data_IF_300786113562
#
_entry.id   IF_300786113562
#
_cell.length_a   1.000
_cell.length_b   1.000
_cell.length_c   1.000
_cell.angle_alpha   90.00
_cell.angle_beta   90.00
_cell.angle_gamma   90.00
#
_symmetry.space_group_name_H-M   'P 1'
#
loop_
_entity.id
_entity.type
_entity.pdbx_description
1 polymer ?
#
# COMPACT_ATOMS: atom_id res chain seq x y z
N UNK A 1 17.66 12.89 11.52
CA UNK A 1 16.03 13.69 11.23
C UNK A 1 14.71 13.56 11.78
N UNK A 2 13.89 14.40 11.82
CA UNK A 2 12.41 14.33 12.57
C UNK A 2 11.71 13.25 11.52
N UNK A 3 10.95 12.45 11.88
CA UNK A 3 10.09 11.74 10.81
C UNK A 3 9.47 12.47 9.78
N UNK A 4 9.09 13.56 10.31
CA UNK A 4 7.80 14.89 9.19
C UNK A 4 9.04 15.40 7.87
N UNK A 5 10.27 15.56 8.15
CA UNK A 5 11.33 16.16 7.49
C UNK A 5 11.70 14.82 6.51
N UNK A 6 11.81 13.66 6.78
CA UNK A 6 12.39 12.22 6.13
C UNK A 6 11.05 11.94 5.42
N UNK A 7 10.05 12.04 5.61
CA UNK A 7 8.85 11.59 4.43
C UNK A 7 8.79 13.18 3.72
N UNK A 8 8.91 14.26 3.74
CA UNK A 8 8.88 15.43 2.90
C UNK A 8 10.13 15.08 1.81
N UNK A 9 11.33 14.31 2.19
CA UNK A 9 12.63 14.18 1.43
C UNK A 9 11.93 13.05 -0.14
N UNK A 10 11.11 12.12 0.78
CA UNK A 10 10.98 10.81 0.39
C UNK A 10 9.92 11.09 -0.70
N UNK A 11 9.26 11.87 -0.25
CA UNK A 11 8.19 12.03 -1.71
C UNK A 11 8.63 13.42 -2.26
N UNK A 12 9.35 13.85 -1.94
CA UNK A 12 10.38 14.95 -2.91
C UNK A 12 10.80 14.39 -3.81
N UNK A 13 12.07 13.13 -3.77
CA UNK A 13 12.51 12.27 -4.29
C UNK A 13 11.71 11.56 -5.18
N UNK A 14 10.23 10.76 -4.89
CA UNK A 14 9.54 10.13 -5.93
C UNK A 14 8.87 10.80 -6.68
N UNK A 15 8.57 12.07 -6.25
CA UNK A 15 8.41 13.27 -7.42
C UNK A 15 9.29 13.77 -8.22
N UNK A 16 10.30 14.04 -7.98
CA UNK A 16 11.54 14.33 -8.83
C UNK A 16 11.72 13.49 -9.63
N UNK A 17 12.00 12.18 -9.36
CA UNK A 17 11.93 10.88 -10.22
C UNK A 17 10.45 10.59 -11.28
N UNK A 18 9.77 11.60 -11.07
CA UNK A 18 8.34 11.33 -11.94
C UNK A 18 7.26 10.62 -11.51
N UNK A 19 7.79 9.83 -10.10
CA UNK A 19 6.47 9.20 -10.17
C UNK A 19 5.06 10.14 -9.85
N UNK A 20 3.93 9.03 -10.32
CA UNK A 20 2.49 9.81 -9.94
C UNK A 20 2.13 9.58 -8.72
N UNK A 21 1.94 10.78 -8.25
CA UNK A 21 1.49 11.39 -6.77
C UNK A 21 0.44 10.63 -6.15
N UNK A 22 -0.61 10.07 -6.55
CA UNK A 22 -1.41 8.47 -6.30
C UNK A 22 -0.61 7.57 -5.94
N UNK A 23 0.15 7.06 -6.71
CA UNK A 23 0.91 6.15 -6.61
C UNK A 23 2.18 5.63 -5.16
N UNK A 24 2.91 6.92 -5.03
CA UNK A 24 3.64 7.41 -4.03
C UNK A 24 3.17 7.71 -2.80
N UNK A 25 1.88 8.23 -2.97
CA UNK A 25 1.29 9.14 -1.40
C UNK A 25 -0.25 8.70 -1.97
N UNK A 26 -0.75 7.45 -1.58
CA UNK A 26 -1.78 7.60 -1.55
C UNK A 26 -2.65 7.66 -0.75
N UNK A 27 -4.14 8.47 -1.18
CA UNK A 27 -4.95 8.52 0.04
C UNK A 27 -5.46 7.70 1.60
N UNK A 28 -5.01 6.26 1.35
CA UNK A 28 -5.18 5.49 2.22
C UNK A 28 -3.51 6.38 3.52
N UNK A 29 -2.76 6.02 2.96
CA UNK A 29 -1.42 6.41 3.39
C UNK A 29 -1.15 7.87 4.03
N UNK A 30 -1.97 8.76 3.49
CA UNK A 30 -1.92 10.14 3.66
C UNK A 30 -2.96 10.22 4.91
N UNK A 31 -4.36 9.46 4.83
CA UNK A 31 -5.06 9.44 6.32
C UNK A 31 -4.45 8.63 7.60
N UNK A 32 -3.48 7.76 7.11
CA UNK A 32 -2.41 6.83 8.39
C UNK A 32 -1.46 8.08 9.29
N UNK A 33 -1.16 8.48 8.06
CA UNK A 33 -0.28 9.66 8.45
C UNK A 33 -0.77 10.77 9.16
N UNK A 34 -1.75 11.40 9.31
CA UNK A 34 -2.86 12.20 9.65
C UNK A 34 -3.33 11.56 11.23
N UNK A 35 -3.53 10.42 11.33
CA UNK A 35 -3.97 9.65 12.42
C UNK A 35 -2.63 9.64 13.28
N UNK A 36 -1.53 9.82 13.50
CA UNK A 36 -0.42 9.90 13.85
C UNK A 36 0.71 8.56 13.62
N UNK A 37 0.21 7.68 12.57
CA UNK A 37 0.92 6.56 12.07
C UNK A 37 2.13 6.79 11.09
N UNK A 38 3.24 6.19 12.00
CA UNK A 38 4.64 6.42 11.28
C UNK A 38 4.93 5.55 10.19
N UNK A 39 3.71 5.64 9.22
CA UNK A 39 4.27 4.68 8.11
C UNK A 39 5.19 5.51 7.03
N UNK A 40 6.10 4.47 6.03
CA UNK A 40 6.75 5.29 5.06
C UNK A 40 6.11 4.82 3.48
N UNK A 41 6.52 5.84 2.68
CA UNK A 41 5.50 5.82 1.76
C UNK A 41 6.10 4.29 0.82
N UNK A 42 5.48 3.85 -0.39
CA UNK A 42 5.50 2.35 -0.34
C UNK A 42 6.71 1.69 -1.09
N UNK A 43 7.07 2.66 -2.01
CA UNK A 43 8.21 2.78 -2.76
C UNK A 43 9.58 2.47 -1.50
N UNK A 44 9.58 3.09 -0.33
CA UNK A 44 10.39 2.87 0.84
C UNK A 44 9.86 1.43 1.97
N UNK A 45 8.85 0.78 1.60
CA UNK A 45 8.61 0.10 3.00
C UNK A 45 9.00 -1.64 2.24
N UNK A 46 9.87 -2.37 3.06
CA UNK A 46 9.73 -3.60 2.74
C UNK A 46 8.51 -4.37 2.20
N UNK A 47 9.27 -5.27 1.27
CA UNK A 47 8.34 -6.16 0.54
C UNK A 47 6.86 -6.84 1.49
N UNK A 48 7.41 -7.51 2.55
CA UNK A 48 6.27 -7.81 3.42
C UNK A 48 6.16 -6.87 3.64
N UNK A 49 5.84 -6.10 4.18
CA UNK A 49 5.39 -4.63 5.05
C UNK A 49 4.07 -3.85 3.64
N UNK A 50 4.65 -3.72 2.50
CA UNK A 50 3.48 -4.14 1.42
C UNK A 50 2.63 -4.96 1.30
N UNK A 51 3.16 -6.51 1.53
CA UNK A 51 2.12 -7.26 0.88
C UNK A 51 1.04 -7.16 2.32
N UNK A 52 1.50 -7.36 3.79
CA UNK A 52 -0.01 -7.33 4.62
C UNK A 52 -0.36 -6.02 4.35
N UNK A 53 0.26 -4.94 4.05
CA UNK A 53 -0.77 -3.03 3.94
C UNK A 53 -2.03 -3.47 3.21
N UNK A 54 -1.14 -4.16 1.69
CA UNK A 54 -2.32 -4.35 0.64
C UNK A 54 -3.36 -5.21 0.90
N UNK A 55 -2.83 -6.34 1.70
CA UNK A 55 -3.86 -7.20 1.78
C UNK A 55 -5.03 -6.52 3.45
N UNK A 56 -4.49 -5.77 4.36
CA UNK A 56 -5.43 -5.58 4.92
C UNK A 56 -6.21 -4.62 4.60
N UNK A 57 -5.81 -3.94 3.75
CA UNK A 57 -6.99 -2.96 3.33
C UNK A 57 -8.03 -3.35 2.10
N UNK A 58 -7.00 -3.96 1.19
CA UNK A 58 -8.09 -4.38 -0.30
C UNK A 58 -8.66 -5.89 0.22
N UNK A 59 -8.64 -6.39 1.03
CA UNK A 59 -9.66 -7.65 1.38
C UNK A 59 -11.00 -6.98 1.89
N UNK A 60 -10.99 -6.17 2.72
CA UNK A 60 -11.79 -5.38 3.59
C UNK A 60 -12.92 -4.70 2.13
N UNK A 61 -11.96 -4.07 1.62
CA UNK A 61 -12.78 -3.04 0.38
C UNK A 61 -13.66 -3.96 -0.56
N UNK A 62 -12.66 -5.23 -1.13
CA UNK A 62 -13.30 -6.02 -2.11
C UNK A 62 -14.24 -7.09 -1.12
N UNK A 63 -14.49 -7.82 -0.03
CA UNK A 63 -15.66 -8.46 0.48
C UNK A 63 -16.64 -7.33 1.05
N UNK A 64 -16.76 -6.05 0.97
CA UNK A 64 -18.27 -4.65 1.31
C UNK A 64 -18.51 -4.82 -0.22
N UNK A 65 -17.54 -4.57 -1.47
CA UNK A 65 -17.98 -4.10 -2.61
C UNK A 65 -19.04 -5.70 -2.75
N UNK A 66 -18.48 -6.49 -2.96
CA UNK A 66 -18.65 -7.99 -3.81
C UNK A 66 -20.17 -8.22 -2.60
N UNK A 67 -19.91 -8.10 -1.69
CA UNK A 67 -21.05 -7.97 -0.45
C UNK A 67 -22.20 -7.14 -0.97
N UNK A 68 -21.99 -6.12 -1.15
CA UNK A 68 -23.34 -5.45 -1.45
C UNK A 68 -23.85 -5.15 -3.26
N UNK A 69 -23.01 -5.71 -3.74
CA UNK A 69 -23.30 -6.23 -5.52
C UNK A 69 -23.63 -7.57 -6.00
N UNK A 70 -23.28 -8.53 -5.30
CA UNK A 70 -23.46 -9.55 -6.17
C UNK A 70 -23.56 -11.08 -4.87
N UNK A 71 -22.47 -10.84 -3.77
CA UNK A 71 -22.59 -12.20 -3.00
C UNK A 71 -23.68 -12.25 -1.64
N UNK A 72 -24.14 -10.74 -1.50
CA UNK A 72 -25.24 -11.19 -0.95
C UNK A 72 -26.73 -11.81 -1.00
N UNK A 73 -26.90 -11.22 -2.97
CA UNK A 73 -27.75 -11.88 -3.57
C UNK A 73 -27.85 -13.44 -4.09
N UNK A 74 -26.80 -14.03 -4.39
CA UNK A 74 -26.48 -14.87 -4.88
C UNK A 74 -26.05 -16.06 -2.95
N UNK A 75 -26.01 -15.72 -1.95
CA UNK A 75 -26.31 -16.46 -0.54
C UNK A 75 -25.10 -16.78 -0.31
N UNK A 76 -24.14 -16.25 -0.13
CA UNK A 76 -22.48 -16.76 -0.23
C UNK A 76 -22.23 -16.84 1.36
N UNK A 77 -22.07 -17.55 1.85
CA UNK A 77 -21.69 -17.47 3.21
C UNK A 77 -20.75 -16.72 3.98
N UNK A 78 -20.92 -16.31 5.07
CA UNK A 78 -19.38 -15.08 5.21
C UNK A 78 -18.42 -15.27 5.45
N UNK A 79 -17.92 -16.81 5.89
CA UNK A 79 -17.06 -17.41 5.49
C UNK A 79 -16.26 -17.56 4.47
N UNK A 80 -16.97 -18.11 3.11
CA UNK A 80 -16.24 -17.96 1.68
C UNK A 80 -16.50 -16.80 1.24
N UNK A 81 -17.40 -16.16 1.64
CA UNK A 81 -16.56 -14.38 1.35
C UNK A 81 -15.50 -13.76 2.05
N UNK A 82 -15.49 -14.02 3.23
CA UNK A 82 -13.92 -13.54 3.34
C UNK A 82 -12.65 -14.83 2.79
N UNK A 83 -12.74 -15.71 2.86
CA UNK A 83 -11.52 -16.84 2.20
C UNK A 83 -11.27 -16.24 0.78
N UNK A 84 -12.41 -15.72 -0.03
CA UNK A 84 -12.38 -15.02 -1.24
C UNK A 84 -11.94 -13.55 -1.19
N UNK A 85 -11.93 -12.89 -0.65
CA UNK A 85 -11.53 -11.77 -0.24
C UNK A 85 -9.80 -11.97 0.06
N UNK A 86 -9.84 -12.30 1.08
CA UNK A 86 -8.38 -12.83 1.12
C UNK A 86 -7.09 -13.49 0.29
N UNK A 87 -7.97 -13.89 -0.65
CA UNK A 87 -7.13 -14.54 -2.13
C UNK A 87 -7.31 -13.51 -3.00
N UNK A 88 -8.34 -12.61 -3.18
CA UNK A 88 -8.02 -11.08 -3.95
C UNK A 88 -7.00 -10.23 -3.74
N UNK A 89 -7.12 -10.09 -2.13
CA UNK A 89 -6.30 -9.01 -1.16
C UNK A 89 -4.83 -9.73 -1.14
N UNK A 90 -4.77 -10.75 -1.18
CA UNK A 90 -3.40 -11.47 -1.16
C UNK A 90 -2.69 -11.09 -2.63
N UNK A 91 -3.26 -11.80 -3.65
CA UNK A 91 -2.71 -11.72 -5.04
C UNK A 91 -2.80 -10.01 -5.67
N UNK A 92 -3.50 -9.76 -4.98
CA UNK A 92 -3.02 -8.26 -5.51
C UNK A 92 -2.04 -7.77 -4.36
N UNK A 93 -1.90 -7.28 -3.34
CA UNK A 93 -0.72 -7.47 -2.21
C UNK A 93 0.63 -7.81 -2.78
N UNK A 94 0.69 -9.03 -3.33
CA UNK A 94 2.05 -10.04 -3.88
C UNK A 94 2.27 -9.14 -5.41
N UNK A 95 1.31 -9.14 -6.17
CA UNK A 95 1.32 -7.92 -7.26
C UNK A 95 1.96 -7.08 -7.22
N UNK A 96 1.41 -6.02 -6.02
CA UNK A 96 1.72 -4.11 -5.59
C UNK A 96 3.49 -4.38 -5.01
N UNK A 97 3.39 -5.63 -4.09
CA UNK A 97 4.62 -5.45 -3.37
C UNK A 97 6.09 -6.02 -4.43
N UNK A 98 5.44 -6.92 -5.69
CA UNK A 98 6.33 -6.69 -6.89
C UNK A 98 7.39 -5.34 -7.45
N UNK A 99 5.64 -5.20 -7.68
CA UNK A 99 5.71 -3.62 -8.60
C UNK A 99 6.57 -2.77 -7.85
N UNK A 100 6.59 -2.34 -6.22
CA UNK A 100 7.30 -1.75 -5.46
C UNK A 100 8.60 -1.85 -5.16
N UNK A 101 9.33 -2.90 -4.90
CA UNK A 101 10.53 -3.59 -5.03
C UNK A 101 11.15 -3.35 -6.30
N UNK A 102 10.53 -3.80 -7.57
CA UNK A 102 10.70 -3.48 -8.96
C UNK A 102 11.25 -2.12 -9.27
N UNK A 103 10.36 -1.36 -9.13
CA UNK A 103 10.01 0.17 -9.49
C UNK A 103 11.10 1.29 -8.34
N UNK A 104 11.17 0.76 -7.20
CA UNK A 104 12.39 1.18 -6.14
C UNK A 104 13.59 1.09 -6.61
N UNK A 105 13.93 0.04 -6.95
CA UNK A 105 15.30 -0.56 -7.85
C UNK A 105 15.46 0.51 -9.32
N UNK A 106 14.39 0.50 -10.05
CA UNK A 106 14.53 0.74 -11.69
C UNK A 106 14.74 2.77 -11.12
N UNK A 107 14.53 3.25 -9.64
CA UNK A 107 14.19 4.62 -9.47
C UNK A 107 15.26 4.57 -9.25
N UNK A 108 16.32 3.55 -8.79
CA UNK A 108 17.46 4.06 -8.14
C UNK A 108 17.35 4.75 -6.64
N UNK A 109 16.29 4.65 -5.88
CA UNK A 109 15.97 5.35 -4.53
C UNK A 109 17.03 5.41 -3.46
N UNK A 110 17.31 6.31 -2.96
CA UNK A 110 18.15 5.97 -1.76
C UNK A 110 17.53 5.54 -0.57
N UNK A 111 18.22 4.34 0.14
CA UNK A 111 17.76 3.79 0.88
C UNK A 111 16.97 4.65 2.11
N UNK A 112 16.00 4.18 2.53
CA UNK A 112 15.48 4.95 3.83
C UNK A 112 16.38 5.32 4.78
N UNK A 113 17.44 4.55 5.68
CA UNK A 113 18.04 4.72 6.40
C UNK A 113 18.84 6.09 6.27
N UNK A 114 19.39 6.09 5.04
CA UNK A 114 20.64 7.43 4.27
C UNK A 114 19.86 8.33 3.66
N UNK A 115 18.68 8.33 4.24
CA UNK A 115 17.66 9.61 3.26
C UNK A 115 18.43 10.58 4.25
N UNK A 116 18.91 11.77 3.85
CA UNK A 116 18.85 12.70 3.86
C UNK A 116 20.55 13.09 5.80
N UNK A 117 20.89 11.85 6.02
CA UNK A 117 22.78 11.53 6.00
C UNK A 117 23.17 12.67 5.32
#
# INVERSE_FOLDING_TARGET
MDYETKIQLALKELSDKGVWKSNYNPPIDRLLRKLGFRIRPPYYQGFFSNFVFCLAYVAPIWWGFEWFFEWNEVGISMLEAAYKSLQCGALFGLLMSIFYAIRSKQLNLTDWDLLGE
#
